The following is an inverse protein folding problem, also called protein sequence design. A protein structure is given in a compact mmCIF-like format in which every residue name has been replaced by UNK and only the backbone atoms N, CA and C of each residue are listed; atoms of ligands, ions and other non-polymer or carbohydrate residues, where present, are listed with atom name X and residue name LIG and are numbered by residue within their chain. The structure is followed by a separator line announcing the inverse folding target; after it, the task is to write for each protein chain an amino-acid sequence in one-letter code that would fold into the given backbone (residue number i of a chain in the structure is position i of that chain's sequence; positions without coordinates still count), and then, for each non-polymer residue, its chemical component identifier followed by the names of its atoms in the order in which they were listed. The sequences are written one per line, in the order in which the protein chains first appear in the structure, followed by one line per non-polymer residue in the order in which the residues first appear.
data_IF_660720959514
#
_entry.id   IF_660720959514
#
_cell.length_a   1.000
_cell.length_b   1.000
_cell.length_c   1.000
_cell.angle_alpha   90.00
_cell.angle_beta   90.00
_cell.angle_gamma   90.00
#
_symmetry.space_group_name_H-M   'P 1'
#
loop_
_entity.id
_entity.type
_entity.pdbx_description
1 polymer ?
#
# COMPACT_ATOMS: atom_id res chain seq x y z
N UNK A 1 5.61 23.50 -6.83
CA UNK A 1 5.71 22.13 -6.87
C UNK A 1 6.34 20.84 -8.18
N UNK A 2 7.96 20.62 -8.30
CA UNK A 2 8.55 20.01 -8.78
C UNK A 2 8.02 18.83 -9.11
N UNK A 3 8.37 18.75 -10.53
CA UNK A 3 7.84 17.21 -11.06
C UNK A 3 8.48 16.33 -10.22
N UNK A 4 8.46 15.35 -9.35
CA UNK A 4 9.14 14.11 -8.64
C UNK A 4 8.80 13.38 -9.74
N UNK A 5 10.93 13.06 -10.66
CA UNK A 5 11.35 12.36 -11.12
C UNK A 5 12.06 11.21 -10.81
N UNK A 6 12.69 10.99 -9.46
CA UNK A 6 13.78 9.94 -9.11
C UNK A 6 12.78 9.75 -7.61
N UNK A 7 13.54 8.52 -7.16
CA UNK A 7 12.94 7.72 -5.82
C UNK A 7 13.47 8.63 -4.78
N UNK A 8 14.30 9.20 -4.93
CA UNK A 8 15.16 9.76 -3.88
C UNK A 8 14.62 11.17 -3.17
N UNK A 9 13.98 11.58 -4.51
CA UNK A 9 12.92 13.03 -3.69
C UNK A 9 11.30 12.45 -3.21
N UNK A 10 11.43 11.73 -3.07
CA UNK A 10 9.88 11.20 -1.80
C UNK A 10 10.74 10.98 -0.62
N UNK A 11 10.13 12.17 0.69
CA UNK A 11 10.59 11.97 2.17
C UNK A 11 10.70 10.82 2.65
N UNK A 12 11.42 9.97 2.95
CA UNK A 12 11.56 8.87 3.57
C UNK A 12 10.70 8.89 5.31
N UNK A 13 9.63 8.43 5.73
CA UNK A 13 8.67 8.47 6.51
C UNK A 13 9.54 8.35 7.62
N UNK A 14 9.52 8.89 8.97
CA UNK A 14 9.60 8.20 10.06
C UNK A 14 8.67 8.65 11.32
N UNK A 15 8.89 7.39 12.31
CA UNK A 15 7.64 7.45 13.19
C UNK A 15 7.83 9.10 14.18
N UNK A 16 6.73 9.31 14.08
CA UNK A 16 6.85 10.77 15.29
C UNK A 16 6.99 10.68 16.78
N UNK A 17 7.16 11.94 17.34
CA UNK A 17 7.73 11.29 18.67
C UNK A 17 6.61 10.81 19.57
N UNK A 18 5.54 11.32 19.15
CA UNK A 18 4.23 10.70 20.26
C UNK A 18 3.89 9.46 19.45
N UNK A 19 3.57 9.22 18.30
CA UNK A 19 3.31 7.98 18.12
C UNK A 19 3.88 6.38 18.79
N UNK A 20 4.72 6.63 19.40
CA UNK A 20 4.93 5.41 20.56
C UNK A 20 4.43 4.57 21.31
N UNK A 21 4.14 6.56 22.26
CA UNK A 21 3.06 6.28 23.52
C UNK A 21 1.93 5.83 22.90
N UNK A 22 1.21 6.67 21.61
CA UNK A 22 -0.58 6.03 21.05
C UNK A 22 -0.56 4.31 21.06
N UNK A 23 0.50 3.67 20.35
CA UNK A 23 0.98 2.40 20.16
C UNK A 23 0.64 2.11 21.34
N UNK A 24 1.67 2.06 22.20
CA UNK A 24 1.32 1.74 23.56
C UNK A 24 -0.23 1.60 24.37
N UNK A 25 -0.96 2.75 24.02
CA UNK A 25 -2.07 3.15 24.30
C UNK A 25 -3.58 1.65 23.66
N UNK A 26 -3.44 2.14 22.76
CA UNK A 26 -4.29 1.62 21.30
C UNK A 26 -3.84 0.14 21.57
N UNK A 27 -2.45 -0.53 22.17
CA UNK A 27 -2.52 -1.79 22.35
C UNK A 27 -3.21 -2.29 23.77
N UNK A 28 -2.76 -1.70 24.83
CA UNK A 28 -3.37 -2.01 26.11
C UNK A 28 -4.93 -2.02 25.67
N UNK A 29 -5.62 -0.56 25.26
CA UNK A 29 -6.95 -0.70 25.02
C UNK A 29 -7.58 -1.89 24.43
N UNK A 30 -6.99 -2.39 23.34
CA UNK A 30 -7.07 -3.46 22.30
C UNK A 30 -7.35 -4.75 23.34
N UNK A 31 -5.44 -5.02 23.87
CA UNK A 31 -5.76 -6.10 24.70
C UNK A 31 -6.14 -6.25 25.66
N UNK A 32 -6.70 -5.55 26.59
CA UNK A 32 -7.69 -5.77 27.55
C UNK A 32 -8.79 -4.99 28.42
N UNK A 33 -9.34 -4.80 26.83
CA UNK A 33 -10.76 -3.88 27.10
C UNK A 33 -11.84 -4.64 25.77
N UNK A 34 -11.34 -5.23 24.98
CA UNK A 34 -12.05 -5.72 24.00
C UNK A 34 -12.99 -7.01 24.21
N UNK A 35 -13.89 -6.96 23.56
CA UNK A 35 -14.92 -7.65 23.84
C UNK A 35 -14.28 -9.15 23.82
N UNK A 36 -13.63 -9.56 22.20
CA UNK A 36 -12.99 -10.64 21.77
C UNK A 36 -11.80 -10.88 22.59
N UNK A 37 -11.61 -11.82 23.37
CA UNK A 37 -10.74 -12.25 23.97
C UNK A 37 -9.28 -12.92 23.14
N UNK A 38 -8.44 -12.26 23.01
CA UNK A 38 -7.20 -13.10 22.27
C UNK A 38 -5.80 -12.28 22.86
N UNK A 39 -5.01 -13.14 22.27
CA UNK A 39 -3.71 -13.17 22.71
C UNK A 39 -2.87 -12.41 21.70
N UNK A 40 -2.06 -11.23 22.08
CA UNK A 40 -0.83 -10.33 20.84
C UNK A 40 0.19 -11.43 20.98
N UNK A 41 0.28 -12.57 20.10
CA UNK A 41 1.35 -13.77 21.00
C UNK A 41 2.01 -13.60 19.03
N UNK A 42 2.82 -14.44 18.73
CA UNK A 42 3.87 -14.81 17.34
C UNK A 42 2.42 -15.04 16.40
N UNK A 43 1.27 -15.70 16.54
CA UNK A 43 0.59 -16.36 15.81
C UNK A 43 -0.15 -15.44 15.21
N UNK A 44 -0.84 -14.08 16.36
CA UNK A 44 -1.59 -12.98 15.75
C UNK A 44 -1.09 -11.91 15.42
N UNK A 45 0.57 -11.66 15.74
CA UNK A 45 1.34 -11.32 14.53
C UNK A 45 1.79 -11.09 13.33
N UNK A 46 1.37 -12.18 13.21
CA UNK A 46 1.62 -12.95 11.46
C UNK A 46 0.46 -12.76 10.86
N UNK A 47 -0.66 -12.91 11.23
CA UNK A 47 -2.13 -12.13 11.07
C UNK A 47 -2.04 -10.72 10.59
N UNK A 48 -1.45 -10.29 11.35
CA UNK A 48 -1.36 -8.24 11.31
C UNK A 48 -0.82 -8.17 10.57
N UNK A 49 0.58 -8.84 10.23
CA UNK A 49 1.38 -8.66 9.38
C UNK A 49 0.89 -8.87 7.52
N UNK A 50 0.14 -9.98 7.61
CA UNK A 50 -0.31 -9.80 6.38
C UNK A 50 -1.70 -9.36 5.96
N UNK A 51 -1.94 -8.84 6.88
CA UNK A 51 -3.53 -7.27 6.55
C UNK A 51 -2.81 -6.50 6.22
N UNK A 52 -1.45 -6.36 6.98
CA UNK A 52 -0.47 -4.76 6.74
C UNK A 52 -0.12 -4.88 5.17
N UNK A 53 0.37 -6.07 4.71
CA UNK A 53 0.78 -6.01 3.15
C UNK A 53 -0.56 -5.99 2.51
N UNK A 54 -1.51 -6.63 2.84
CA UNK A 54 -2.81 -6.07 1.72
C UNK A 54 -3.37 -4.61 1.70
N UNK A 55 -3.18 -4.11 3.22
CA UNK A 55 -3.34 -2.06 3.22
C UNK A 55 -2.49 -2.10 1.88
N UNK A 56 -0.98 -2.43 2.27
CA UNK A 56 -0.06 -1.66 1.39
C UNK A 56 -0.15 -1.98 -0.35
N UNK A 57 -0.39 -3.07 -0.62
CA UNK A 57 -0.59 -3.53 -1.67
C UNK A 57 -1.97 -4.70 -1.69
N UNK A 58 -3.12 -4.02 -1.86
CA UNK A 58 -4.22 -5.24 -2.32
C UNK A 58 -4.94 -6.05 -3.69
N UNK A 59 -3.80 -5.66 -4.97
CA UNK A 59 -3.72 -5.73 -5.66
C UNK A 59 -2.75 -7.11 -6.34
N UNK A 60 -1.64 -6.61 -5.20
CA UNK A 60 -0.28 -7.82 -5.25
C UNK A 60 0.40 -7.59 -6.53
N UNK A 61 0.31 -6.05 -7.18
CA UNK A 61 1.28 -5.66 -8.04
C UNK A 61 2.02 -4.69 -7.99
N UNK A 62 2.52 -4.46 -6.34
CA UNK A 62 3.88 -3.29 -6.31
C UNK A 62 4.72 -3.64 -6.17
N UNK A 63 4.57 -4.18 -4.73
CA UNK A 63 5.87 -5.11 -3.84
C UNK A 63 6.26 -6.28 -4.75
N UNK A 64 7.33 -7.32 -4.81
CA UNK A 64 7.74 -8.18 -5.13
C UNK A 64 8.10 -9.48 -4.62
N UNK A 65 7.60 -10.77 -4.49
CA UNK A 65 7.85 -12.04 -3.25
C UNK A 65 9.08 -11.51 -2.87
N UNK A 66 10.61 -11.41 -3.04
CA UNK A 66 11.83 -11.28 -2.35
C UNK A 66 11.45 -10.24 -1.63
N UNK A 67 10.67 -8.66 -1.81
CA UNK A 67 10.59 -7.84 -0.80
C UNK A 67 9.49 -8.55 0.69
N UNK A 68 8.18 -9.08 0.58
CA UNK A 68 7.78 -9.37 1.23
C UNK A 68 8.06 -10.52 1.96
N UNK A 69 9.11 -11.79 1.43
CA UNK A 69 10.20 -12.32 2.29
C UNK A 69 10.98 -12.18 2.93
N UNK A 70 11.60 -10.49 2.94
CA UNK A 70 12.69 -10.16 3.43
C UNK A 70 12.17 -9.76 4.94
N UNK A 71 10.56 -9.18 4.76
CA UNK A 71 10.04 -8.85 5.87
C UNK A 71 9.38 -9.87 6.32
N UNK A 72 8.82 -10.76 6.09
CA UNK A 72 8.18 -11.80 6.30
C UNK A 72 8.81 -12.43 7.56
N UNK A 73 10.22 -12.55 7.36
CA UNK A 73 11.04 -12.96 8.65
C UNK A 73 10.94 -12.25 9.81
N UNK A 74 10.49 -10.92 10.32
CA UNK A 74 10.27 -10.47 11.07
C UNK A 74 8.85 -10.24 11.42
N UNK A 75 7.78 -10.93 10.69
CA UNK A 75 6.26 -10.95 10.99
C UNK A 75 6.07 -11.32 12.35
N UNK A 76 6.69 -12.18 13.33
CA UNK A 76 6.31 -12.37 14.70
C UNK A 76 6.58 -12.14 15.59
N UNK A 77 7.40 -10.85 15.55
CA UNK A 77 7.92 -9.56 16.23
C UNK A 77 6.93 -7.95 16.08
N UNK A 78 5.63 -8.13 15.68
CA UNK A 78 4.61 -7.07 15.06
C UNK A 78 3.89 -6.74 16.78
N UNK A 79 3.63 -7.80 17.22
CA UNK A 79 3.24 -7.68 18.64
C UNK A 79 3.67 -7.24 19.52
N UNK A 80 5.41 -7.27 19.63
CA UNK A 80 6.36 -6.88 20.34
C UNK A 80 6.62 -5.20 20.04
N UNK A 81 6.42 -5.02 18.68
CA UNK A 81 6.49 -3.74 18.39
C UNK A 81 5.56 -2.73 18.52
N UNK A 82 4.34 -3.08 18.62
CA UNK A 82 2.69 -2.40 19.07
C UNK A 82 3.06 -2.22 20.75
N UNK A 83 3.52 -3.15 21.67
CA UNK A 83 3.32 -3.05 23.22
C UNK A 83 4.59 -1.95 23.24
N UNK A 84 5.73 -1.64 22.35
CA UNK A 84 6.49 -1.02 22.65
C UNK A 84 6.64 0.49 21.99
N UNK A 85 6.24 0.71 21.20
CA UNK A 85 5.60 1.66 20.17
C UNK A 85 7.14 2.01 19.60
N UNK A 86 7.52 1.08 18.93
CA UNK A 86 8.88 0.80 18.20
C UNK A 86 8.28 -0.07 16.72
N UNK A 87 7.87 0.95 16.13
CA UNK A 87 6.90 0.40 14.93
C UNK A 87 8.18 -0.01 13.32
N UNK A 88 9.82 -0.22 13.66
CA UNK A 88 10.06 -0.21 12.53
C UNK A 88 9.65 -0.77 11.48
N UNK A 89 8.96 -1.95 11.61
CA UNK A 89 9.09 -2.60 10.27
C UNK A 89 7.85 -2.67 9.49
N UNK A 90 6.84 -1.70 10.13
CA UNK A 90 5.79 -1.23 9.79
C UNK A 90 6.19 0.31 8.40
N UNK A 91 7.46 1.05 9.62
CA UNK A 91 7.60 2.26 8.26
C UNK A 91 8.66 1.57 7.57
N UNK A 92 9.50 0.67 7.85
CA UNK A 92 10.64 0.43 6.81
C UNK A 92 9.71 -0.47 5.80
N UNK A 93 8.80 -1.28 5.84
CA UNK A 93 8.08 -1.96 4.35
C UNK A 93 6.97 -1.15 3.86
N UNK A 94 6.92 -0.01 4.94
CA UNK A 94 5.52 1.64 4.18
C UNK A 94 6.73 1.99 3.15
N UNK A 95 7.62 2.73 3.80
CA UNK A 95 8.82 3.11 2.76
C UNK A 95 9.32 2.42 1.78
N UNK A 96 9.46 1.09 1.69
CA UNK A 96 9.86 0.53 0.62
C UNK A 96 8.91 0.16 -0.55
N UNK A 97 7.22 0.27 0.15
CA UNK A 97 6.35 0.34 -0.92
C UNK A 97 5.63 1.71 -1.62
N UNK A 98 6.37 2.81 -0.92
CA UNK A 98 6.55 3.61 -1.53
C UNK A 98 7.37 3.78 -2.74
N UNK A 99 8.55 3.70 -2.23
CA UNK A 99 9.80 3.43 -3.82
C UNK A 99 9.25 2.56 -4.70
N UNK A 100 8.34 0.98 -4.28
CA UNK A 100 7.54 0.11 -5.20
C UNK A 100 6.69 1.02 -6.28
N UNK A 101 6.18 1.71 -5.66
CA UNK A 101 5.03 2.45 -5.88
C UNK A 101 5.40 2.93 -7.05
N UNK A 102 6.10 3.86 -6.68
CA UNK A 102 7.42 5.15 -7.49
C UNK A 102 7.63 4.43 -8.91
N UNK A 103 8.38 3.25 -9.00
CA UNK A 103 8.61 2.77 -9.93
C UNK A 103 8.24 2.01 -11.20
N UNK A 104 6.71 1.41 -10.31
CA UNK A 104 5.31 1.49 -11.22
C UNK A 104 4.96 1.97 -11.89
N UNK A 105 4.75 3.66 -11.19
CA UNK A 105 3.51 4.52 -12.36
C UNK A 105 5.13 5.24 -12.85
N UNK A 106 6.29 5.11 -13.01
CA UNK A 106 7.09 5.68 -14.21
C UNK A 106 7.37 4.60 -14.69
N UNK A 107 6.55 3.42 -14.74
CA UNK A 107 6.91 1.99 -15.23
C UNK A 107 5.85 2.35 -16.40
N UNK A 108 4.35 2.57 -15.99
CA UNK A 108 3.23 3.06 -16.75
C UNK A 108 2.75 4.24 -17.34
N UNK A 109 3.61 5.32 -17.14
CA UNK A 109 3.87 6.17 -17.88
C UNK A 109 4.53 6.09 -19.01
N UNK A 110 5.89 5.31 -18.67
CA UNK A 110 6.75 4.73 -20.60
C UNK A 110 5.41 3.71 -21.02
N UNK A 111 4.74 2.57 -20.58
CA UNK A 111 3.81 1.79 -21.26
C UNK A 111 3.05 2.86 -22.23
N UNK A 112 2.32 3.77 -21.57
CA UNK A 112 1.06 5.15 -21.94
C UNK A 112 1.85 5.40 -23.59
N UNK A 113 2.91 5.46 -23.51
CA UNK A 113 3.99 5.98 -24.79
C UNK A 113 3.94 4.79 -26.13
N UNK A 114 3.61 3.69 -26.01
CA UNK A 114 2.99 2.53 -26.78
C UNK A 114 1.59 2.51 -27.19
N UNK A 115 1.85 1.95 -28.48
CA UNK A 115 0.56 1.89 -29.54
C UNK A 115 -0.60 1.32 -28.75
N UNK A 116 -1.99 1.41 -28.38
CA UNK A 116 -3.01 1.05 -28.24
C UNK A 116 -3.28 -0.28 -28.90
N UNK A 117 -3.43 -1.56 -28.55
CA UNK A 117 -4.04 -2.06 -29.07
C UNK A 117 -4.95 -3.17 -28.48
N UNK A 118 -6.29 -3.59 -28.60
CA UNK A 118 -7.24 -3.90 -28.10
C UNK A 118 -7.97 -5.43 -28.92
N UNK A 119 -7.15 -5.63 -29.96
CA UNK A 119 -7.63 -6.72 -30.72
C UNK A 119 -7.65 -8.01 -30.39
N UNK A 120 -6.86 -7.91 -29.00
CA UNK A 120 -6.47 -9.59 -28.11
C UNK A 120 -7.20 -10.17 -27.98
N UNK A 121 -6.99 -11.58 -27.02
CA UNK A 121 -8.32 -12.22 -26.49
C UNK A 121 -7.81 -11.83 -24.90
N UNK A 122 -6.93 -11.02 -24.59
CA UNK A 122 -6.43 -10.89 -23.05
C UNK A 122 -7.84 -10.76 -22.01
N UNK A 123 -7.50 -11.01 -20.75
CA UNK A 123 -8.75 -11.02 -20.04
C UNK A 123 -7.95 -10.48 -18.55
N UNK A 124 -8.45 -9.31 -18.16
CA UNK A 124 -8.17 -8.88 -17.10
C UNK A 124 -8.94 -9.26 -15.12
N UNK A 125 -8.09 -9.77 -14.54
CA UNK A 125 -9.00 -10.30 -13.00
C UNK A 125 -8.56 -8.66 -12.34
N UNK A 126 -9.82 -8.73 -11.89
CA UNK A 126 -9.75 -6.83 -10.71
C UNK A 126 -9.86 -8.02 -9.26
N UNK A 127 -9.61 -9.02 -9.16
CA UNK A 127 -9.78 -9.31 -7.85
C UNK A 127 -8.22 -10.11 -7.86
N UNK A 128 -7.10 -9.53 -7.09
CA UNK A 128 -6.04 -9.73 -7.23
C UNK A 128 -5.27 -10.20 -5.57
N UNK A 129 -6.42 -9.88 -4.71
CA UNK A 129 -6.48 -10.12 -3.20
C UNK A 129 -5.66 -11.30 -2.33
N UNK A 130 -5.64 -12.40 -3.27
CA UNK A 130 -5.45 -13.62 -3.15
C UNK A 130 -4.08 -14.14 -3.75
N UNK A 131 -3.53 -13.15 -4.93
CA UNK A 131 -2.73 -13.66 -5.98
C UNK A 131 -1.48 -14.31 -5.33
N UNK A 132 -0.26 -14.84 -5.94
CA UNK A 132 0.70 -14.66 -5.61
C UNK A 132 1.60 -13.42 -5.91
N UNK A 133 2.22 -13.42 -4.72
CA UNK A 133 3.14 -12.11 -4.91
C UNK A 133 4.35 -12.10 -6.50
N UNK A 134 4.37 -11.45 -6.96
CA UNK A 134 5.18 -11.02 -8.39
C UNK A 134 6.78 -11.70 -8.32
N UNK A 135 7.20 -12.88 -8.72
CA UNK A 135 8.57 -13.00 -8.41
C UNK A 135 9.58 -11.84 -9.09
N UNK A 136 9.51 -11.38 -9.84
CA UNK A 136 10.77 -10.48 -10.73
C UNK A 136 9.73 -9.39 -11.09
N UNK A 137 10.75 -8.42 -11.50
CA UNK A 137 10.18 -7.14 -12.58
C UNK A 137 9.76 -7.40 -13.55
N UNK A 138 9.69 -8.33 -14.21
CA UNK A 138 9.64 -9.12 -15.47
C UNK A 138 7.79 -9.47 -15.18
N UNK A 139 7.39 -10.34 -14.11
CA UNK A 139 5.90 -10.48 -14.00
C UNK A 139 5.39 -9.13 -13.56
N UNK A 140 6.06 -8.25 -12.45
CA UNK A 140 5.62 -7.08 -12.05
C UNK A 140 5.27 -6.02 -13.14
N UNK A 141 5.91 -6.14 -13.80
CA UNK A 141 5.44 -5.28 -15.26
C UNK A 141 4.53 -5.85 -16.37
N UNK A 142 4.60 -7.16 -16.71
CA UNK A 142 3.26 -7.49 -17.27
C UNK A 142 1.69 -7.47 -16.46
N UNK A 143 1.84 -7.54 -15.36
CA UNK A 143 0.92 -7.13 -14.54
C UNK A 143 0.56 -5.18 -14.90
N UNK A 144 1.51 -4.69 -14.98
CA UNK A 144 0.95 -3.44 -15.16
C UNK A 144 1.12 -3.24 -16.39
N UNK A 145 1.51 -3.72 -17.54
CA UNK A 145 0.81 -3.75 -18.65
C UNK A 145 -0.42 -3.72 -19.24
N UNK A 146 -0.90 -5.27 -18.18
CA UNK A 146 -2.36 -5.72 -18.28
C UNK A 146 -3.28 -4.58 -17.49
N UNK A 147 -2.47 -3.75 -16.68
CA UNK A 147 -3.62 -2.71 -15.70
C UNK A 147 -3.62 -1.35 -16.48
N UNK A 148 -2.63 -0.69 -17.31
CA UNK A 148 -2.50 0.48 -18.21
C UNK A 148 -2.98 -0.26 -19.71
N UNK A 149 -3.51 -1.25 -19.58
CA UNK A 149 -4.12 -1.40 -21.40
C UNK A 149 -5.92 -1.66 -20.67
N UNK A 150 -6.42 -1.72 -19.82
CA UNK A 150 -7.63 -1.94 -19.00
C UNK A 150 -7.88 -0.86 -18.82
N UNK A 151 -6.83 0.13 -18.14
CA UNK A 151 -7.37 1.75 -17.65
C UNK A 151 -7.46 2.46 -18.93
N UNK A 152 -6.81 2.31 -20.33
CA UNK A 152 -7.10 2.61 -21.51
C UNK A 152 -8.21 2.02 -22.35
N UNK A 153 -8.52 0.77 -21.80
CA UNK A 153 -9.96 0.34 -22.54
C UNK A 153 -10.78 0.73 -22.13
N UNK A 154 -10.91 0.80 -20.89
CA UNK A 154 -11.85 1.59 -19.52
C UNK A 154 -12.36 2.96 -20.04
N UNK A 155 -11.42 3.81 -20.40
CA UNK A 155 -11.58 4.98 -20.98
C UNK A 155 -12.18 5.20 -22.43
N UNK A 156 -11.27 4.27 -23.40
CA UNK A 156 -12.14 4.26 -24.91
C UNK A 156 -13.36 3.99 -25.02
N UNK A 157 -13.82 2.79 -23.99
CA UNK A 157 -15.64 2.54 -24.11
C UNK A 157 -16.26 3.85 -23.49
N UNK A 158 -15.69 4.50 -22.91
CA UNK A 158 -16.53 5.97 -23.07
C UNK A 158 -16.68 6.85 -23.78
N UNK A 159 -15.95 6.55 -24.93
CA UNK A 159 -16.09 7.09 -26.37
C UNK A 159 -14.98 8.33 -26.72
N UNK A 160 -14.30 8.08 -25.66
CA UNK A 160 -12.73 9.18 -25.68
C UNK A 160 -11.82 8.53 -26.70
N UNK A 161 -11.15 9.49 -27.25
CA UNK A 161 -9.98 9.30 -28.43
C UNK A 161 -8.74 8.85 -27.48
N UNK A 162 -7.62 8.19 -28.20
CA UNK A 162 -6.53 7.95 -27.73
C UNK A 162 -5.73 9.03 -27.55
N UNK A 163 -5.79 10.20 -27.88
CA UNK A 163 -5.45 11.45 -27.13
C UNK A 163 -5.65 11.75 -25.81
N UNK A 164 -6.84 11.92 -25.84
CA UNK A 164 -7.17 12.11 -24.31
C UNK A 164 -7.09 11.08 -23.65
N UNK A 165 -6.97 10.01 -23.85
CA UNK A 165 -7.28 8.61 -23.27
C UNK A 165 -5.63 9.14 -22.64
N UNK A 166 -4.43 8.87 -23.55
CA UNK A 166 -3.22 9.01 -23.20
C UNK A 166 -3.02 10.82 -21.77
N UNK A 167 -3.52 11.32 -22.49
CA UNK A 167 -3.41 13.07 -21.67
C UNK A 167 -3.96 12.25 -20.10
N UNK A 168 -5.63 12.17 -20.31
CA UNK A 168 -5.65 11.65 -18.67
C UNK A 168 -5.10 10.49 -17.74
N UNK A 169 -4.50 9.65 -18.34
CA UNK A 169 -3.75 8.63 -17.67
C UNK A 169 -2.61 9.01 -17.11
N UNK A 170 -1.85 9.71 -18.19
CA UNK A 170 -0.69 10.41 -17.71
C UNK A 170 -0.96 11.95 -16.81
N UNK A 171 -2.14 12.48 -16.57
CA UNK A 171 -2.64 13.06 -15.56
C UNK A 171 -2.52 12.52 -14.18
N UNK A 172 -3.17 11.42 -14.49
CA UNK A 172 -3.49 10.10 -13.32
C UNK A 172 -2.54 9.57 -12.89
N UNK A 173 -1.54 9.08 -13.32
CA UNK A 173 0.24 8.67 -12.83
C UNK A 173 0.69 9.77 -12.54
N UNK A 174 0.76 10.64 -13.00
CA UNK A 174 1.64 11.88 -12.35
C UNK A 174 1.12 12.05 -11.08
N UNK A 175 -0.31 12.77 -11.38
CA UNK A 175 -0.93 13.12 -9.76
C UNK A 175 -0.54 11.91 -8.52
N UNK A 176 -0.85 10.50 -8.70
CA UNK A 176 -0.45 9.33 -7.80
C UNK A 176 0.88 9.54 -7.49
N UNK A 177 1.62 9.54 -8.10
CA UNK A 177 3.45 10.07 -7.80
C UNK A 177 3.30 11.23 -7.19
N UNK A 178 2.98 12.83 -6.80
CA UNK A 178 2.99 13.42 -6.46
C UNK A 178 2.28 13.20 -5.01
N UNK A 179 1.57 12.25 -4.77
CA UNK A 179 0.41 11.84 -3.87
C UNK A 179 1.73 10.99 -2.42
N UNK A 180 2.40 10.24 -3.43
CA UNK A 180 3.28 9.68 -2.38
C UNK A 180 4.43 10.28 -1.88
N UNK A 181 4.56 11.81 -1.93
CA UNK A 181 5.46 12.80 -1.72
C UNK A 181 4.92 13.26 -0.81
N UNK A 182 3.52 13.81 -0.99
CA UNK A 182 2.30 14.11 0.58
C UNK A 182 1.99 13.10 1.45
N UNK A 183 1.81 12.00 1.52
CA UNK A 183 2.14 11.13 2.82
C UNK A 183 2.78 11.39 3.57
N UNK A 184 2.25 11.55 4.83
CA UNK A 184 2.58 11.85 6.34
C UNK A 184 3.28 10.61 6.96
N UNK A 185 3.52 10.77 8.33
CA UNK A 185 4.08 9.90 9.06
C UNK A 185 2.95 9.49 9.85
N UNK A 186 2.07 10.42 9.74
CA UNK A 186 0.63 10.02 10.70
C UNK A 186 -0.19 8.71 9.63
N UNK A 187 -0.31 8.94 8.07
CA UNK A 187 -0.62 7.67 7.36
C UNK A 187 0.02 6.64 7.45
N UNK A 188 1.27 6.56 7.46
CA UNK A 188 1.41 5.31 7.84
C UNK A 188 1.56 5.07 9.66
N UNK A 189 1.31 5.10 10.43
CA UNK A 189 0.84 4.89 11.65
C UNK A 189 -0.66 4.45 11.54
N UNK A 190 -1.77 5.29 11.44
CA UNK A 190 -2.78 4.68 11.04
C UNK A 190 -3.09 3.81 9.71
N UNK A 191 -2.34 3.17 8.88
CA UNK A 191 -2.24 2.25 8.05
C UNK A 191 -2.04 0.72 9.18
N UNK A 192 -0.96 1.28 10.11
CA UNK A 192 -0.49 -0.05 10.98
C UNK A 192 -1.79 -0.46 11.84
N UNK A 193 -1.86 0.65 12.84
CA UNK A 193 -3.09 0.69 13.84
C UNK A 193 -3.80 0.08 13.02
N UNK A 194 -4.78 0.41 11.60
CA UNK A 194 -5.68 -0.18 11.35
C UNK A 194 -5.53 -1.84 10.75
N UNK A 195 -4.26 -2.48 10.55
CA UNK A 195 -3.97 -3.91 10.37
C UNK A 195 -4.30 -4.34 11.81
N UNK A 196 -4.31 -3.88 12.90
CA UNK A 196 -4.01 -4.42 14.04
C UNK A 196 -5.53 -4.18 14.33
N UNK A 197 -6.35 -2.94 14.45
CA UNK A 197 -7.85 -3.39 14.48
C UNK A 197 -8.27 -3.82 13.47
N UNK A 198 -8.37 -4.17 12.57
CA UNK A 198 -8.78 -4.67 11.44
C UNK A 198 -8.98 -5.92 11.59
N UNK A 199 -7.89 -6.96 12.54
CA UNK A 199 -7.33 -8.13 12.31
C UNK A 199 -8.24 -8.37 13.98
N UNK A 200 -8.37 -8.08 14.66
CA UNK A 200 -9.30 -7.86 16.13
C UNK A 200 -10.74 -8.63 15.43
N UNK A 201 -11.21 -7.22 14.92
CA UNK A 201 -12.83 -7.48 14.50
C UNK A 201 -13.10 -6.18 13.27
N UNK A 202 -14.07 -6.49 12.34
CA UNK A 202 -14.29 -5.74 11.19
C UNK A 202 -14.54 -4.45 11.49
N UNK A 203 -15.12 -3.86 13.07
CA UNK A 203 -15.99 -2.95 13.21
C UNK A 203 -14.90 -1.88 14.37
N UNK A 204 -13.84 -2.61 14.69
CA UNK A 204 -13.05 -2.22 15.44
C UNK A 204 -11.51 -1.19 14.77
N UNK A 205 -11.66 0.36 14.95
CA UNK A 205 -10.62 1.14 14.33
C UNK A 205 -10.05 2.15 15.26
N UNK A 206 -9.24 2.56 14.57
CA UNK A 206 -8.64 3.85 14.50
C UNK A 206 -8.38 5.15 13.83
N UNK A 207 -8.56 6.03 14.46
CA UNK A 207 -8.96 7.21 14.04
C UNK A 207 -8.08 8.30 14.69
N UNK A 208 -7.42 8.26 12.66
CA UNK A 208 -6.37 9.99 13.31
C UNK A 208 -7.02 10.88 14.05
N UNK A 209 -6.05 12.03 14.32
CA UNK A 209 -6.63 13.48 14.95
C UNK A 209 -7.73 14.68 13.96
N UNK A 210 -7.13 14.18 12.71
CA UNK A 210 -8.00 14.97 11.60
C UNK A 210 -9.45 14.25 11.20
N UNK A 211 -9.32 13.05 11.44
CA UNK A 211 -10.61 12.08 11.24
C UNK A 211 -11.45 12.28 12.57
N UNK A 212 -11.10 12.14 13.53
CA UNK A 212 -11.57 12.39 14.75
C UNK A 212 -12.12 13.66 15.07
N UNK A 213 -11.75 14.79 14.34
CA UNK A 213 -12.56 15.95 14.17
C UNK A 213 -13.65 16.25 13.33
N UNK A 214 -13.81 15.40 12.35
CA UNK A 214 -15.01 15.24 11.33
C UNK A 214 -16.29 14.54 11.61
N UNK A 215 -15.87 13.74 12.60
CA UNK A 215 -17.47 12.79 13.41
C UNK A 215 -17.65 13.76 14.37
#
# INVERSE_FOLDING_TARGET
MEDITRADQIPVLKEETQHATVSERVTSRFTRSHYRQFDLDQAFSAKIFDRYLNLLDYSHNVLLASDVEQFAKKKTVLGDELRTGKLDVFYDLYNLAQKRRFERYQYALKVLERPMDFTGNDTFNLDRSKAPWPKDEAELNALWDGKVKFDELSLKLTGKSDKEIRETLMRRYKFAIRRLAQTNSEDVFSLAMTAFAREIDPHTNYLSPPQYRAV
#
